data_IF_870870251283
#
_entry.id   IF_870870251283
#
_cell.length_a   1.000
_cell.length_b   1.000
_cell.length_c   1.000
_cell.angle_alpha   90.00
_cell.angle_beta   90.00
_cell.angle_gamma   90.00
#
_symmetry.space_group_name_H-M   'P 1'
#
loop_
_entity.id
_entity.type
_entity.pdbx_description
1 polymer ?
#
# COMPACT_ATOMS: atom_id res chain seq x y z
N UNK A 1 -11.36 0.82 17.10
CA UNK A 1 -11.54 2.49 17.33
C UNK A 1 -9.67 3.53 16.99
N UNK A 2 -8.82 2.81 16.58
CA UNK A 2 -7.75 3.52 16.14
C UNK A 2 -8.11 3.62 14.47
N UNK A 3 -8.64 2.74 13.60
CA UNK A 3 -8.60 2.41 12.13
C UNK A 3 -10.27 3.86 12.40
N UNK A 4 -10.97 4.11 13.33
CA UNK A 4 -11.90 5.15 12.95
C UNK A 4 -11.49 6.31 13.08
N UNK A 5 -10.35 6.47 14.07
CA UNK A 5 -10.10 7.84 14.13
C UNK A 5 -9.45 8.56 13.23
N UNK A 6 -8.21 7.33 12.54
CA UNK A 6 -7.57 7.94 11.04
C UNK A 6 -8.41 8.10 9.94
N UNK A 7 -9.75 7.21 9.83
CA UNK A 7 -10.76 7.39 8.91
C UNK A 7 -11.25 8.65 9.10
N UNK A 8 -11.94 9.19 10.21
CA UNK A 8 -12.13 10.40 10.66
C UNK A 8 -11.08 11.44 10.14
N UNK A 9 -9.51 11.19 10.71
CA UNK A 9 -8.85 12.40 10.33
C UNK A 9 -8.81 12.45 8.95
N UNK A 10 -8.59 11.34 7.77
CA UNK A 10 -8.57 11.67 6.23
C UNK A 10 -10.22 11.76 5.71
N UNK A 11 -11.05 12.18 6.36
CA UNK A 11 -12.11 12.24 5.90
C UNK A 11 -13.03 13.22 6.50
N UNK A 12 -12.06 14.92 7.46
CA UNK A 12 -12.65 15.83 8.18
C UNK A 12 -12.36 16.89 7.03
N UNK A 13 -11.89 17.07 5.95
CA UNK A 13 -11.02 18.05 5.60
C UNK A 13 -12.07 17.68 4.18
N UNK A 14 -13.03 17.69 3.98
CA UNK A 14 -13.99 17.88 2.35
C UNK A 14 -12.94 18.26 1.51
N UNK A 15 -12.43 18.98 1.27
CA UNK A 15 -11.15 19.88 0.17
C UNK A 15 -10.09 18.99 -0.02
N UNK A 16 -9.73 18.73 1.33
CA UNK A 16 -8.58 17.78 0.98
C UNK A 16 -8.48 16.04 0.83
N UNK A 17 -9.82 15.83 1.10
CA UNK A 17 -10.31 13.96 0.62
C UNK A 17 -10.64 14.38 -0.88
N UNK A 18 -11.03 15.36 -0.89
CA UNK A 18 -11.50 15.29 -2.62
C UNK A 18 -9.93 15.60 -3.45
N UNK A 19 -9.42 16.17 -3.00
CA UNK A 19 -8.26 16.34 -3.87
C UNK A 19 -7.59 14.76 -4.36
N UNK A 20 -7.53 13.80 -3.20
CA UNK A 20 -6.72 12.53 -3.16
C UNK A 20 -7.77 11.93 -3.92
N UNK A 21 -9.12 11.62 -3.59
CA UNK A 21 -10.27 10.81 -4.49
C UNK A 21 -9.87 10.84 -6.15
N UNK A 22 -9.47 12.75 -6.46
CA UNK A 22 -9.59 12.82 -8.24
C UNK A 22 -8.37 12.74 -8.25
N UNK A 23 -7.22 12.74 -7.86
CA UNK A 23 -5.67 11.92 -8.17
C UNK A 23 -6.19 10.68 -8.03
N UNK A 24 -6.98 9.59 -7.38
CA UNK A 24 -6.94 8.56 -7.18
C UNK A 24 -7.87 7.68 -8.91
N UNK A 25 -8.64 8.73 -8.68
CA UNK A 25 -9.49 8.23 -10.12
C UNK A 25 -9.27 8.57 -11.43
N UNK A 26 -7.82 9.10 -11.49
CA UNK A 26 -6.76 9.66 -12.47
C UNK A 26 -5.98 8.31 -12.60
N UNK A 27 -5.02 8.19 -11.43
CA UNK A 27 -3.91 6.87 -11.24
C UNK A 27 -4.20 5.35 -11.11
N UNK A 28 -5.37 5.07 -10.13
CA UNK A 28 -5.68 3.65 -9.96
C UNK A 28 -6.05 3.13 -11.28
N UNK A 29 -6.91 3.42 -12.24
CA UNK A 29 -6.97 2.88 -13.55
C UNK A 29 -5.22 1.89 -14.00
N UNK A 30 -4.37 2.41 -14.15
CA UNK A 30 -3.03 3.02 -14.12
C UNK A 30 -2.47 1.35 -13.37
N UNK A 31 -2.80 1.68 -12.02
CA UNK A 31 -2.34 0.70 -10.71
C UNK A 31 -2.88 -0.72 -11.14
N UNK A 32 -4.13 -0.54 -11.03
CA UNK A 32 -4.80 -1.86 -11.30
C UNK A 32 -4.34 -2.70 -12.04
N UNK A 33 -3.87 -2.18 -13.52
CA UNK A 33 -3.71 -2.65 -14.55
C UNK A 33 -2.03 -3.19 -14.52
N UNK A 34 -1.39 -2.50 -13.45
CA UNK A 34 -0.14 -2.87 -13.36
C UNK A 34 0.05 -4.19 -12.50
N UNK A 35 -1.25 -4.15 -11.35
CA UNK A 35 -0.99 -4.83 -10.28
C UNK A 35 -1.80 -6.00 -10.80
N UNK A 36 -2.50 -6.38 -11.80
CA UNK A 36 -3.24 -7.25 -12.72
C UNK A 36 -2.35 -8.28 -13.19
N UNK A 37 -1.76 -7.76 -14.06
CA UNK A 37 0.00 -8.06 -14.45
C UNK A 37 0.50 -8.85 -13.62
N UNK A 38 1.09 -8.07 -12.64
CA UNK A 38 1.89 -9.07 -11.60
C UNK A 38 1.46 -9.62 -10.72
N UNK A 39 -0.17 -10.40 -11.05
CA UNK A 39 -0.89 -10.90 -10.15
C UNK A 39 -0.65 -10.35 -8.31
N UNK A 40 -0.66 -9.62 -8.47
CA UNK A 40 -1.28 -8.81 -6.85
C UNK A 40 -2.54 -8.02 -6.74
N UNK A 41 -2.71 -8.95 -5.47
CA UNK A 41 -4.72 -7.93 -4.88
C UNK A 41 -4.41 -6.42 -5.07
N UNK A 42 -5.69 -5.72 -6.27
CA UNK A 42 -5.90 -4.46 -6.47
C UNK A 42 -6.09 -3.69 -5.09
N UNK A 43 -6.20 -4.06 -4.38
CA UNK A 43 -6.88 -3.32 -2.99
C UNK A 43 -5.84 -2.79 -2.53
N UNK A 44 -4.40 -3.16 -2.76
CA UNK A 44 -3.23 -2.86 -2.09
C UNK A 44 -2.85 -1.68 -2.89
N UNK A 45 -3.33 -0.90 -4.13
CA UNK A 45 -3.50 0.35 -4.42
C UNK A 45 -3.79 1.42 -3.88
N UNK A 46 -4.56 1.44 -2.34
CA UNK A 46 -4.49 1.98 -0.87
C UNK A 46 -3.52 2.27 -0.63
N UNK A 47 -2.22 1.61 -0.43
CA UNK A 47 -1.41 1.69 0.09
C UNK A 47 -0.46 3.00 -0.20
N UNK A 48 -0.50 3.66 -2.20
CA UNK A 48 0.12 4.56 -2.62
C UNK A 48 -0.30 6.01 -1.92
N UNK A 49 -1.54 5.98 -1.67
CA UNK A 49 -2.46 7.30 -0.87
C UNK A 49 -1.57 7.43 0.85
N UNK A 50 -1.25 6.34 1.12
CA UNK A 50 -0.74 6.17 2.72
C UNK A 50 1.00 6.64 2.62
N UNK A 51 1.45 6.15 1.03
CA UNK A 51 2.75 6.65 1.03
C UNK A 51 3.38 8.11 0.82
N UNK A 52 2.39 8.23 -0.45
CA UNK A 52 2.74 9.95 -0.96
C UNK A 52 1.35 10.51 -1.20
N UNK A 53 0.07 10.05 -1.05
CA UNK A 53 -1.32 10.82 -1.63
C UNK A 53 -0.77 11.03 -2.88
N UNK A 54 -0.16 9.99 -3.99
CA UNK A 54 -0.49 10.20 -5.44
C UNK A 54 0.55 11.65 -5.72
N UNK A 55 1.16 11.95 -4.91
CA UNK A 55 2.27 13.00 -5.06
C UNK A 55 3.52 12.41 -5.76
N UNK A 56 3.74 13.01 -6.68
CA UNK A 56 4.93 12.08 -7.80
C UNK A 56 6.51 12.19 -7.40
N UNK A 57 6.62 13.59 -6.83
CA UNK A 57 8.08 13.93 -6.36
C UNK A 57 7.65 14.03 -5.35
N UNK A 58 7.26 13.21 -4.18
CA UNK A 58 7.19 13.25 -2.59
C UNK A 58 8.21 12.65 -2.47
N UNK A 59 9.14 13.22 -1.44
CA UNK A 59 10.28 13.17 -0.45
C UNK A 59 10.17 13.03 0.72
N UNK A 60 10.50 12.17 1.44
CA UNK A 60 10.36 11.86 2.87
C UNK A 60 11.55 12.42 3.73
N UNK A 61 11.05 12.85 5.37
CA UNK A 61 12.38 13.16 5.87
C UNK A 61 13.28 12.01 6.14
N UNK A 62 13.13 10.64 5.39
CA UNK A 62 13.85 9.66 5.49
C UNK A 62 14.64 9.00 4.01
N UNK A 63 14.54 10.29 3.16
CA UNK A 63 15.02 9.61 1.68
C UNK A 63 14.20 9.08 0.53
N UNK A 64 12.68 8.43 1.30
CA UNK A 64 11.80 8.00 0.24
C UNK A 64 11.41 8.83 -0.58
N UNK A 65 11.33 8.11 -1.80
CA UNK A 65 11.01 9.16 -3.32
C UNK A 65 9.62 8.75 -4.21
N UNK A 66 9.00 9.16 -4.32
CA UNK A 66 8.29 9.33 -5.23
C UNK A 66 6.23 8.83 -5.32
N UNK A 67 5.96 7.86 -5.72
CA UNK A 67 4.69 7.80 -5.80
C UNK A 67 4.46 6.59 -4.34
N UNK A 68 5.27 5.36 -4.51
CA UNK A 68 5.40 4.45 -4.23
C UNK A 68 6.42 4.70 -2.51
N UNK A 69 7.45 5.62 -2.47
CA UNK A 69 7.93 5.89 -1.16
C UNK A 69 9.35 4.66 -1.33
N UNK A 70 10.12 4.35 -2.36
CA UNK A 70 11.40 3.91 -2.35
C UNK A 70 12.58 4.56 -1.85
N UNK A 71 13.16 4.01 -0.79
CA UNK A 71 14.70 4.12 -1.13
C UNK A 71 15.47 4.01 -2.44
N UNK A 72 16.46 4.34 -2.51
CA UNK A 72 17.11 3.93 -3.71
C UNK A 72 17.56 2.68 -3.62
N UNK A 73 18.43 1.85 -3.15
CA UNK A 73 18.21 0.57 -2.81
C UNK A 73 17.16 -0.03 -3.08
N UNK A 74 16.12 0.19 -2.23
CA UNK A 74 14.72 -1.04 -2.67
C UNK A 74 14.58 -0.68 -4.30
N UNK A 75 14.24 0.69 -4.57
CA UNK A 75 13.97 0.65 -5.84
C UNK A 75 14.85 -0.05 -6.89
N UNK A 76 16.98 -0.05 -6.83
CA UNK A 76 17.28 -0.37 -7.86
C UNK A 76 17.30 -1.71 -7.51
N UNK A 77 16.59 -2.64 -6.14
CA UNK A 77 16.45 -3.80 -6.51
C UNK A 77 15.26 -4.57 -7.24
N UNK A 78 14.25 -3.76 -7.64
CA UNK A 78 13.03 -4.06 -7.94
C UNK A 78 13.24 -3.37 -9.08
N UNK A 79 14.50 -3.24 -10.22
CA UNK A 79 14.92 -3.05 -11.44
C UNK A 79 14.34 -1.61 -11.74
N UNK A 80 13.96 -0.65 -10.94
CA UNK A 80 13.74 0.87 -11.29
C UNK A 80 15.26 1.17 -11.65
N UNK A 81 15.31 2.05 -12.36
CA UNK A 81 16.60 3.09 -12.76
C UNK A 81 16.69 4.44 -11.97
N UNK A 82 17.59 4.45 -11.29
CA UNK A 82 17.81 5.93 -10.21
C UNK A 82 19.04 6.52 -10.80
N UNK A 83 19.49 7.20 -10.93
CA UNK A 83 20.50 8.47 -11.39
C UNK A 83 20.39 9.25 -11.29
N UNK A 84 21.23 10.27 -12.01
CA UNK A 84 21.43 11.96 -12.57
C UNK A 84 20.39 12.27 -13.15
N UNK A 85 20.09 11.11 -14.28
CA UNK A 85 19.17 11.63 -15.18
C UNK A 85 17.91 11.36 -15.45
N UNK A 86 17.73 10.61 -14.83
CA UNK A 86 16.23 9.64 -14.40
C UNK A 86 15.92 8.92 -13.45
N UNK A 87 14.68 9.42 -12.90
CA UNK A 87 14.56 8.38 -11.41
C UNK A 87 13.26 7.70 -11.67
N UNK A 88 13.13 6.58 -11.77
CA UNK A 88 11.68 6.01 -12.44
C UNK A 88 10.94 5.78 -10.92
N UNK A 89 10.88 6.21 -9.98
CA UNK A 89 10.67 5.85 -8.64
C UNK A 89 9.29 7.77 -8.90
N UNK A 90 9.63 8.06 -9.98
CA UNK A 90 8.38 9.20 -10.15
C UNK A 90 7.97 9.18 -11.26
N UNK A 91 7.67 7.72 -12.01
CA UNK A 91 6.89 7.55 -13.13
C UNK A 91 5.75 5.93 -12.59
N UNK A 92 4.48 6.58 -12.40
CA UNK A 92 3.88 6.04 -11.99
C UNK A 92 3.56 4.31 -12.68
N UNK A 93 3.87 4.27 -13.68
CA UNK A 93 3.91 2.97 -13.79
C UNK A 93 5.16 1.89 -13.70
N UNK A 94 6.41 2.55 -13.71
CA UNK A 94 7.74 2.00 -13.42
C UNK A 94 7.47 1.59 -12.03
N UNK A 95 6.92 2.69 -11.57
CA UNK A 95 7.28 2.61 -9.64
C UNK A 95 5.79 1.67 -9.16
N UNK A 96 5.07 1.55 -10.07
CA UNK A 96 3.74 0.79 -9.61
C UNK A 96 4.09 -0.56 -9.50
N UNK A 97 4.61 -1.19 -11.11
CA UNK A 97 5.34 -2.80 -11.03
C UNK A 97 6.38 -3.00 -10.34
N UNK A 98 7.20 -2.59 -9.64
CA UNK A 98 8.17 -1.98 -8.65
C UNK A 98 7.75 -2.38 -7.46
N UNK A 99 6.27 -1.65 -6.44
CA UNK A 99 5.78 -1.88 -5.81
C UNK A 99 4.57 -3.06 -5.87
N UNK A 100 4.24 -3.81 -6.85
CA UNK A 100 3.77 -5.06 -7.22
C UNK A 100 4.73 -6.26 -6.83
N UNK A 101 6.09 -5.77 -7.45
CA UNK A 101 7.18 -7.01 -7.01
C UNK A 101 7.56 -7.09 -6.03
N UNK A 102 7.50 -5.72 -5.33
CA UNK A 102 8.01 -5.85 -3.81
C UNK A 102 7.24 -6.38 -3.05
N UNK A 103 5.98 -5.87 -3.13
CA UNK A 103 4.70 -7.10 -2.04
C UNK A 103 4.91 -8.22 -2.56
N UNK A 104 4.68 -8.84 -3.36
CA UNK A 104 4.77 -10.24 -4.58
C UNK A 104 5.88 -11.11 -3.48
N UNK A 105 7.36 -10.67 -3.70
CA UNK A 105 8.12 -11.07 -3.12
C UNK A 105 8.06 -11.56 -2.12
N UNK A 106 7.64 -10.82 -0.84
CA UNK A 106 7.75 -10.30 0.67
C UNK A 106 6.29 -11.64 0.49
N UNK A 107 5.32 -11.88 0.02
CA UNK A 107 4.40 -12.53 0.08
C UNK A 107 4.64 -13.92 -0.42
N UNK A 108 5.36 -13.74 -1.57
CA UNK A 108 6.17 -15.35 -1.51
C UNK A 108 7.16 -16.08 -0.15
N UNK A 109 7.30 -14.86 0.56
CA UNK A 109 8.71 -15.10 1.70
C UNK A 109 7.84 -15.55 2.58
N UNK A 110 6.40 -14.78 3.10
CA UNK A 110 5.62 -15.09 4.42
C UNK A 110 4.38 -15.65 3.78
N UNK A 111 3.95 -15.87 2.67
CA UNK A 111 2.58 -16.86 2.23
C UNK A 111 1.80 -15.78 3.06
N UNK A 112 1.40 -14.70 3.18
CA UNK A 112 0.72 -14.10 3.97
C UNK A 112 0.86 -12.30 3.19
N UNK A 113 -0.33 -11.94 2.94
CA UNK A 113 -0.42 -10.65 2.17
C UNK A 113 -0.44 -9.57 2.99
N UNK A 114 -0.81 -9.77 4.41
CA UNK A 114 -0.67 -8.69 5.16
C UNK A 114 0.42 -8.76 5.81
N UNK A 115 1.34 -9.33 5.99
CA UNK A 115 2.51 -9.45 6.32
C UNK A 115 3.57 -9.00 5.33
N UNK A 116 3.19 -9.77 4.04
CA UNK A 116 4.30 -8.66 3.07
C UNK A 116 3.58 -7.03 2.87
N UNK A 117 2.55 -6.62 3.34
CA UNK A 117 2.40 -5.34 3.50
C UNK A 117 2.75 -4.45 4.99
N UNK A 118 3.54 -5.31 5.80
CA UNK A 118 3.73 -4.79 6.92
C UNK A 118 5.62 -5.25 6.54
N UNK A 119 6.06 -6.06 5.75
CA UNK A 119 7.36 -5.49 5.52
C UNK A 119 7.51 -4.91 4.21
N UNK A 120 6.50 -3.62 3.39
CA UNK A 120 6.90 -2.79 2.96
C UNK A 120 7.46 -1.62 3.28
N UNK A 121 6.75 -1.15 5.03
CA UNK A 121 7.28 -0.31 5.68
C UNK A 121 8.82 -0.98 6.53
N UNK A 122 8.80 -2.58 7.16
CA UNK A 122 9.39 -2.20 8.51
C UNK A 122 11.14 -3.23 7.74
N UNK A 123 10.70 -4.19 5.99
CA UNK A 123 11.25 -5.06 5.51
C UNK A 123 11.32 -6.70 6.23
N UNK A 124 11.52 -7.08 5.11
CA UNK A 124 11.16 -9.20 5.74
C UNK A 124 11.85 -9.51 7.27
N UNK A 125 13.32 -8.88 7.31
CA UNK A 125 13.77 -9.13 8.67
C UNK A 125 13.24 -8.36 9.80
N UNK A 126 12.52 -7.01 10.13
CA UNK A 126 11.86 -6.39 10.44
C UNK A 126 10.22 -7.53 11.34
N UNK A 127 9.65 -7.98 10.11
CA UNK A 127 8.63 -8.55 10.39
C UNK A 127 8.95 -10.57 10.68
N UNK A 128 10.29 -10.94 10.59
CA UNK A 128 10.30 -11.78 10.90
C UNK A 128 11.23 -11.79 13.00
N UNK A 129 11.35 -10.74 12.84
CA UNK A 129 11.55 -10.36 14.19
C UNK A 129 10.26 -10.47 15.36
N UNK A 130 9.49 -9.59 14.84
CA UNK A 130 8.27 -9.58 15.42
C UNK A 130 7.76 -10.63 15.44
N UNK A 131 7.58 -11.65 14.59
CA UNK A 131 6.86 -12.73 14.82
C UNK A 131 7.91 -14.03 15.57
N UNK A 132 8.81 -13.77 15.54
CA UNK A 132 9.72 -14.76 16.31
C UNK A 132 9.30 -14.28 17.98
N UNK A 133 8.92 -13.17 18.20
CA UNK A 133 8.82 -12.73 19.83
C UNK A 133 7.25 -12.44 19.54
N UNK A 134 6.37 -13.43 18.59
CA UNK A 134 4.91 -14.13 19.10
C UNK A 134 4.79 -15.65 19.19
N UNK A 135 3.67 -15.79 19.86
CA UNK A 135 3.22 -16.86 20.18
C UNK A 135 2.49 -17.99 18.80
N UNK A 136 2.10 -16.69 18.04
CA UNK A 136 1.29 -17.88 17.08
C UNK A 136 2.06 -17.60 15.79
N UNK A 137 2.87 -17.09 15.09
CA UNK A 137 3.71 -17.31 14.07
C UNK A 137 2.85 -16.58 12.95
N UNK A 138 3.23 -17.10 11.52
CA UNK A 138 3.34 -16.51 10.88
C UNK A 138 1.45 -16.88 9.94
N UNK A 139 0.81 -17.55 10.81
CA UNK A 139 -0.40 -18.44 10.17
C UNK A 139 -1.86 -17.61 9.90
N UNK A 140 -2.19 -16.41 10.93
CA UNK A 140 -3.14 -15.71 10.36
C UNK A 140 -2.82 -13.96 11.11
N UNK A 141 -3.18 -13.61 10.36
CA UNK A 141 -3.24 -11.99 10.88
C UNK A 141 -4.25 -11.79 11.57
N UNK A 142 -4.64 -11.58 13.10
CA UNK A 142 -5.78 -10.72 13.28
C UNK A 142 -5.97 -9.28 13.78
N UNK A 143 -6.79 -8.63 13.23
CA UNK A 143 -6.68 -6.90 13.38
C UNK A 143 -7.07 -6.84 14.80
N UNK A 144 -6.07 -6.05 15.60
CA UNK A 144 -6.15 -6.00 16.71
C UNK A 144 -5.81 -5.09 17.19
N UNK A 145 -6.27 -3.77 18.61
CA UNK A 145 -5.51 -2.74 18.82
C UNK A 145 -3.99 -3.15 18.90
N UNK A 146 -3.30 -4.14 18.89
CA UNK A 146 -1.78 -4.61 19.14
C UNK A 146 -1.78 -4.59 17.72
N UNK A 147 -2.11 -4.73 16.31
CA UNK A 147 -1.98 -4.60 15.11
C UNK A 147 -0.59 -3.77 14.49
N UNK A 148 0.08 -4.01 14.04
CA UNK A 148 0.79 -3.06 13.49
C UNK A 148 0.56 -1.51 12.85
N UNK A 149 0.96 -0.30 13.66
CA UNK A 149 0.25 0.77 13.08
C UNK A 149 0.39 1.01 11.41
N UNK A 150 1.09 0.43 10.87
CA UNK A 150 1.06 0.30 9.26
C UNK A 150 -0.02 0.10 8.36
N UNK A 151 -0.54 -1.49 9.23
CA UNK A 151 -1.57 -1.79 8.63
C UNK A 151 -3.21 -1.66 9.04
N UNK A 152 -2.90 -0.75 10.35
CA UNK A 152 -4.04 0.14 10.63
C UNK A 152 -4.60 1.04 9.85
N UNK A 153 -3.06 1.86 9.46
CA UNK A 153 -3.24 2.91 8.21
C UNK A 153 -3.70 2.59 7.30
N UNK A 154 -3.57 2.03 6.54
CA UNK A 154 -4.01 1.29 4.92
C UNK A 154 -5.13 0.60 5.20
N UNK A 155 -6.15 0.11 6.29
CA UNK A 155 -6.96 -0.01 6.17
C UNK A 155 -7.93 0.81 6.39
N UNK A 156 -7.41 2.44 7.00
CA UNK A 156 -8.11 3.19 7.28
C UNK A 156 -7.98 3.96 5.55
N UNK A 157 -6.50 4.02 5.65
CA UNK A 157 -6.82 4.42 3.53
C UNK A 157 -8.08 4.15 3.12
N UNK A 158 -8.25 2.45 2.84
CA UNK A 158 -9.14 1.92 2.03
C UNK A 158 -10.49 2.41 2.23
N UNK A 159 -10.73 2.18 3.67
CA UNK A 159 -11.97 2.55 4.08
C UNK A 159 -12.36 4.34 3.38
N UNK A 160 -11.29 4.98 4.05
CA UNK A 160 -12.03 6.86 3.52
C UNK A 160 -11.95 6.61 2.10
N UNK A 161 -11.14 5.94 1.29
CA UNK A 161 -11.07 6.60 -0.45
C UNK A 161 -12.44 5.26 -0.96
N UNK A 162 -12.05 4.18 -0.44
CA UNK A 162 -12.85 2.77 -1.62
C UNK A 162 -14.31 3.35 -2.37
N UNK A 163 -14.76 3.68 -1.63
CA UNK A 163 -16.45 4.42 -2.28
C UNK A 163 -16.56 5.48 -3.15
N UNK A 164 -15.47 6.94 -2.50
CA UNK A 164 -15.73 7.61 -3.03
C UNK A 164 -14.95 7.44 -4.08
N UNK A 165 -13.45 6.72 -4.03
CA UNK A 165 -12.74 6.71 -5.66
C UNK A 165 -14.43 5.22 -6.80
N UNK A 166 -14.71 4.57 -6.25
CA UNK A 166 -15.80 4.16 -7.13
C UNK A 166 -17.38 4.67 -7.85
N UNK A 167 -17.48 5.68 -6.38
CA UNK A 167 -18.86 6.51 -7.22
C UNK A 167 -19.92 5.94 -6.49
N UNK A 168 -21.70 6.55 -6.77
CA UNK A 168 -22.25 6.03 -6.33
C UNK A 168 -22.99 5.11 -7.61
N UNK A 169 -22.81 3.69 -6.94
CA UNK A 169 -23.58 2.65 -7.87
C UNK A 169 -22.44 1.42 -8.17
N UNK A 170 -21.34 1.36 -7.88
CA UNK A 170 -20.63 0.34 -7.88
C UNK A 170 -20.51 -0.86 -6.47
N UNK A 171 -21.29 -0.53 -5.50
CA UNK A 171 -21.21 -1.97 -4.78
C UNK A 171 -20.91 -2.95 -4.65
N UNK A 172 -20.25 -3.69 -5.35
CA UNK A 172 -19.74 -5.29 -5.15
C UNK A 172 -19.68 -5.38 -3.28
N UNK A 173 -20.59 -6.01 -2.99
CA UNK A 173 -20.02 -6.74 -1.50
C UNK A 173 -18.90 -8.00 -1.94
N UNK A 174 -18.36 -7.54 -1.28
CA UNK A 174 -16.92 -8.46 -1.20
C UNK A 174 -17.42 -9.36 -0.73
N UNK A 175 -18.22 -11.00 -1.33
CA UNK A 175 -18.02 -11.86 -0.21
C UNK A 175 -16.64 -12.23 -0.28
N UNK A 176 -15.88 -12.61 0.84
CA UNK A 176 -14.83 -13.42 1.12
C UNK A 176 -15.48 -14.53 1.21
N UNK A 177 -15.88 -15.42 0.23
CA UNK A 177 -15.49 -17.13 -0.01
C UNK A 177 -14.85 -17.22 0.68
N UNK A 178 -14.18 -17.83 1.91
CA UNK A 178 -13.44 -19.16 2.68
C UNK A 178 -13.64 -20.28 1.70
N UNK A 179 -13.10 -20.87 0.71
CA UNK A 179 -12.95 -22.30 0.36
C UNK A 179 -12.79 -22.92 1.35
N UNK A 180 -13.25 -24.03 1.35
CA UNK A 180 -13.07 -25.33 2.57
C UNK A 180 -11.58 -26.06 2.10
#
# INVERSE_FOLDING_TARGET
>A
REIQKDVNALTQSPKHHNIKVERAKTYFPIIEKVFAEENVPEDFKYLVLQESALIADAVSVSNAVGFWQFKDFTALEMGLRVDKEIDERLNIVSSSRAAARYIKKNNFYFNNWLYALQAYQMGAGGVLKSVTDSKSGLKHMEITSGTYWYIKKYLAHKIAFEDAVKGPGQIQVLSFETKP
#
